data_IF_458693560033
#
_entry.id   IF_458693560033
#
_cell.length_a   1.000
_cell.length_b   1.000
_cell.length_c   1.000
_cell.angle_alpha   90.00
_cell.angle_beta   90.00
_cell.angle_gamma   90.00
#
_symmetry.space_group_name_H-M   'P 1'
#
loop_
_entity.id
_entity.type
_entity.pdbx_description
1 polymer ?
#
# COMPACT_ATOMS: atom_id res chain seq x y z
N UNK A 1 8.55 -0.12 -29.20
CA UNK A 1 7.86 -1.04 -28.09
C UNK A 1 7.01 0.21 -27.56
N UNK A 2 5.62 0.70 -28.37
CA UNK A 2 5.04 1.44 -27.38
C UNK A 2 4.49 1.08 -26.34
N UNK A 3 5.15 1.84 -25.09
CA UNK A 3 4.66 1.89 -23.63
C UNK A 3 2.92 1.91 -23.77
N UNK A 4 2.31 1.19 -23.02
CA UNK A 4 0.98 0.79 -23.05
C UNK A 4 1.05 1.76 -21.97
N UNK A 5 0.19 3.22 -22.61
CA UNK A 5 -0.48 4.39 -21.18
C UNK A 5 -1.12 3.66 -20.32
N UNK A 6 -1.22 3.88 -19.39
CA UNK A 6 -1.37 2.74 -18.05
C UNK A 6 -3.15 4.19 -18.03
N UNK A 7 -4.07 3.21 -17.56
CA UNK A 7 -5.00 4.20 -17.07
C UNK A 7 -4.40 4.69 -15.90
N UNK A 8 -4.90 6.34 -16.24
CA UNK A 8 -4.79 7.41 -15.04
C UNK A 8 -5.07 6.98 -14.44
N UNK A 9 -5.04 7.08 -12.66
CA UNK A 9 -4.97 6.94 -11.38
C UNK A 9 -5.96 7.87 -10.79
N UNK A 10 -6.94 7.48 -10.37
CA UNK A 10 -8.30 8.67 -9.32
C UNK A 10 -7.28 10.12 -9.19
N UNK A 11 -6.24 9.35 -7.93
CA UNK A 11 -4.99 10.32 -7.79
C UNK A 11 -5.02 11.46 -8.82
N UNK A 12 -4.73 11.00 -10.31
CA UNK A 12 -4.23 11.98 -11.15
C UNK A 12 -6.29 13.33 -11.81
N UNK A 13 -6.69 12.18 -11.95
CA UNK A 13 -8.10 12.21 -12.77
C UNK A 13 -9.12 12.87 -11.65
N UNK A 14 -9.36 12.77 -10.46
CA UNK A 14 -10.24 13.12 -9.10
C UNK A 14 -9.91 14.00 -8.16
N UNK A 15 -8.07 14.47 -8.35
CA UNK A 15 -7.33 15.48 -7.43
C UNK A 15 -8.19 16.88 -8.68
N UNK A 16 -7.63 17.74 -7.91
CA UNK A 16 -6.80 19.00 -8.18
C UNK A 16 -5.41 19.16 -9.00
N UNK A 17 -5.56 20.18 -9.69
CA UNK A 17 -3.77 20.70 -10.09
C UNK A 17 -2.91 20.96 -8.59
N UNK A 18 -1.92 20.64 -8.68
CA UNK A 18 -1.24 20.99 -7.40
C UNK A 18 -1.27 20.11 -6.61
N UNK A 19 -2.35 19.10 -6.49
CA UNK A 19 -2.96 17.72 -5.30
C UNK A 19 -1.50 17.51 -4.70
N UNK A 20 -0.53 17.07 -5.51
CA UNK A 20 0.65 16.18 -4.72
C UNK A 20 1.42 16.93 -4.21
N UNK A 21 1.74 18.25 -4.43
CA UNK A 21 2.49 19.36 -3.59
C UNK A 21 1.44 19.84 -2.48
N UNK A 22 0.24 20.02 -2.50
CA UNK A 22 -0.53 19.90 -0.90
C UNK A 22 -0.21 18.95 -0.28
N UNK A 23 -0.38 17.98 -1.10
CA UNK A 23 -0.46 16.47 0.18
C UNK A 23 1.40 16.50 0.64
N UNK A 24 2.32 16.97 -0.08
CA UNK A 24 3.54 16.65 0.25
C UNK A 24 3.36 17.96 1.73
N UNK A 25 2.94 19.15 1.11
CA UNK A 25 3.08 20.59 2.67
C UNK A 25 2.15 19.74 3.89
N UNK A 26 1.33 18.90 3.72
CA UNK A 26 0.34 18.73 4.87
C UNK A 26 1.29 17.60 5.18
N UNK A 27 1.94 16.22 4.65
CA UNK A 27 2.38 15.52 5.51
C UNK A 27 3.78 15.76 6.86
N UNK A 28 4.41 17.54 5.67
CA UNK A 28 5.38 17.84 6.32
C UNK A 28 4.89 18.66 7.47
N UNK A 29 3.80 19.56 7.31
CA UNK A 29 3.08 20.01 8.61
C UNK A 29 2.86 18.91 9.72
N UNK A 30 2.17 17.93 9.45
CA UNK A 30 1.48 17.00 10.19
C UNK A 30 3.08 16.10 11.19
N UNK A 31 3.91 16.25 10.28
CA UNK A 31 5.31 15.99 11.15
C UNK A 31 6.12 16.93 11.85
N UNK A 32 5.94 18.36 11.25
CA UNK A 32 6.64 19.18 12.20
C UNK A 32 5.77 19.79 13.46
N UNK A 33 4.24 19.28 13.57
CA UNK A 33 3.65 19.71 14.54
C UNK A 33 4.08 17.97 15.89
N UNK A 34 4.56 17.27 15.07
CA UNK A 34 4.63 16.21 16.54
C UNK A 34 3.46 14.62 16.10
N UNK A 35 2.64 15.12 14.99
CA UNK A 35 1.82 14.48 14.71
C UNK A 35 2.14 12.67 14.94
N UNK A 36 1.72 11.43 15.65
CA UNK A 36 2.34 10.20 15.28
C UNK A 36 2.06 9.93 13.91
N UNK A 37 3.02 9.57 13.45
CA UNK A 37 2.69 8.95 11.66
C UNK A 37 3.33 7.70 11.71
N UNK A 38 3.33 6.99 12.52
CA UNK A 38 4.43 5.62 12.68
C UNK A 38 3.37 4.37 12.89
N UNK A 39 1.97 4.86 12.95
CA UNK A 39 0.96 3.87 13.08
C UNK A 39 0.97 2.91 12.40
N UNK A 40 0.88 3.03 11.32
CA UNK A 40 1.05 1.76 10.15
C UNK A 40 2.32 0.59 9.89
N UNK A 41 3.53 1.20 10.20
CA UNK A 41 4.56 1.10 10.16
C UNK A 41 4.90 -0.23 11.49
N UNK A 42 4.49 0.65 12.62
CA UNK A 42 4.22 -0.55 13.86
C UNK A 42 3.72 -1.64 13.69
N UNK A 43 2.50 -1.43 12.90
CA UNK A 43 1.73 -2.70 12.76
C UNK A 43 2.36 -4.02 11.91
N UNK A 44 3.10 -3.20 10.67
CA UNK A 44 3.50 -4.27 9.86
C UNK A 44 5.04 -4.84 10.80
N UNK A 45 5.55 -3.67 11.12
CA UNK A 45 6.44 -4.29 11.94
C UNK A 45 6.31 -5.77 13.25
N UNK A 46 5.49 -5.00 14.08
CA UNK A 46 5.25 -6.27 14.40
C UNK A 46 4.10 -7.86 14.21
N UNK A 47 4.14 -7.60 12.76
CA UNK A 47 3.83 -8.93 11.85
C UNK A 47 4.40 -9.83 11.54
N UNK A 48 5.93 -9.03 10.88
CA UNK A 48 6.81 -9.24 10.15
C UNK A 48 8.45 -10.11 10.99
N UNK A 49 8.89 -11.02 10.57
CA UNK A 49 10.31 -11.36 11.30
C UNK A 49 11.24 -9.76 11.10
N UNK A 50 11.98 -9.83 11.89
CA UNK A 50 13.20 -9.62 12.09
C UNK A 50 14.00 -9.32 10.69
N UNK A 51 14.19 -8.05 9.96
CA UNK A 51 15.01 -7.56 9.18
C UNK A 51 14.27 -8.10 7.49
N UNK A 52 12.57 -8.32 7.86
CA UNK A 52 11.93 -8.98 7.21
C UNK A 52 11.99 -7.23 5.50
N UNK A 53 11.72 -8.24 4.20
CA UNK A 53 11.70 -7.35 3.02
C UNK A 53 10.12 -7.22 2.67
N UNK A 54 9.75 -5.51 2.59
CA UNK A 54 8.25 -5.10 2.27
C UNK A 54 8.32 -4.27 1.31
N UNK A 55 7.10 -4.49 0.76
CA UNK A 55 6.68 -3.72 -0.09
C UNK A 55 5.73 -2.95 -0.11
N UNK A 56 5.87 -1.42 0.09
CA UNK A 56 4.94 -0.33 0.51
C UNK A 56 4.32 0.10 -0.74
N UNK A 57 3.02 -0.12 -0.84
CA UNK A 57 2.06 -0.21 -1.94
C UNK A 57 1.53 0.96 -2.24
N UNK A 58 1.41 2.32 -3.02
CA UNK A 58 1.38 3.07 -2.97
C UNK A 58 1.71 3.89 -1.99
N UNK A 59 2.92 3.92 -1.81
CA UNK A 59 3.84 4.69 -0.88
C UNK A 59 4.05 5.82 -0.22
N UNK A 60 3.66 7.08 -1.34
CA UNK A 60 3.44 8.51 -1.68
C UNK A 60 4.72 8.95 -1.73
N UNK A 61 4.87 10.03 -0.48
CA UNK A 61 5.97 10.76 -0.10
C UNK A 61 7.20 9.61 0.92
N UNK A 62 6.91 8.59 0.99
CA UNK A 62 7.49 7.25 1.94
C UNK A 62 7.37 7.16 3.37
N UNK A 63 6.33 7.93 3.55
CA UNK A 63 6.62 7.82 5.16
C UNK A 63 6.39 6.59 5.65
N UNK A 64 5.75 5.67 5.42
CA UNK A 64 5.89 3.93 6.01
C UNK A 64 6.90 3.21 5.75
N UNK A 65 7.56 3.20 4.82
CA UNK A 65 8.62 2.30 3.96
C UNK A 65 10.02 3.38 4.73
N UNK A 66 9.52 4.39 4.78
CA UNK A 66 11.07 5.03 5.76
C UNK A 66 11.24 4.71 7.31
N UNK A 67 10.12 4.83 7.34
CA UNK A 67 9.59 4.25 8.91
C UNK A 67 10.41 2.78 9.73
N UNK A 68 9.79 1.70 8.34
CA UNK A 68 10.23 0.43 7.93
C UNK A 68 11.46 0.38 8.00
N UNK A 69 12.07 0.95 7.14
CA UNK A 69 13.82 0.65 7.17
C UNK A 69 14.28 1.31 7.90
N UNK A 70 13.75 2.70 8.77
CA UNK A 70 14.48 2.91 10.16
C UNK A 70 14.68 1.73 11.03
N UNK A 71 13.61 0.77 11.29
CA UNK A 71 13.64 -0.39 12.15
C UNK A 71 14.29 -1.37 11.88
N UNK A 72 14.49 -1.46 10.85
CA UNK A 72 15.60 -2.48 10.17
C UNK A 72 15.03 -3.13 8.87
N UNK A 73 14.45 -2.98 8.43
CA UNK A 73 13.55 -3.62 7.17
C UNK A 73 14.82 -3.02 5.91
N UNK A 74 13.92 -4.16 4.78
CA UNK A 74 14.55 -4.30 3.20
C UNK A 74 13.33 -3.67 3.23
N UNK A 75 13.19 -2.39 2.16
CA UNK A 75 11.88 -2.06 1.99
C UNK A 75 12.05 -1.32 0.49
N UNK A 76 10.92 -1.87 -0.39
CA UNK A 76 11.20 -1.18 -2.00
C UNK A 76 9.31 -0.39 -1.91
N UNK A 77 9.54 0.72 -2.28
CA UNK A 77 8.34 1.25 -2.37
C UNK A 77 8.10 2.01 -4.01
N UNK A 78 6.41 2.07 -3.87
CA UNK A 78 6.14 1.99 -5.47
C UNK A 78 4.76 3.09 -5.32
N UNK A 79 5.11 3.99 -6.13
CA UNK A 79 4.13 4.90 -6.25
C UNK A 79 3.65 5.36 -7.66
N UNK A 80 2.61 5.94 -8.24
CA UNK A 80 2.00 6.30 -9.92
C UNK A 80 2.50 7.70 -10.13
N UNK A 81 2.89 8.41 -9.06
CA UNK A 81 2.77 9.57 -9.07
C UNK A 81 4.40 10.02 -8.93
N UNK A 82 5.69 10.66 -9.63
CA UNK A 82 6.80 10.88 -9.76
C UNK A 82 7.23 11.88 -8.96
N UNK A 83 6.36 12.85 -8.56
CA UNK A 83 6.48 13.71 -7.50
C UNK A 83 6.41 13.48 -6.09
N UNK A 84 5.38 12.46 -5.71
CA UNK A 84 5.42 11.72 -4.48
C UNK A 84 6.98 10.79 -4.15
N UNK A 85 7.05 10.16 -5.66
CA UNK A 85 8.89 9.41 -5.51
C UNK A 85 9.77 10.62 -5.20
N UNK A 86 9.80 11.37 -5.93
CA UNK A 86 11.54 12.94 -5.74
C UNK A 86 11.20 12.84 -4.55
N UNK A 87 10.04 13.03 -3.54
CA UNK A 87 9.91 13.26 -2.18
C UNK A 87 10.38 12.31 -1.45
N UNK A 88 10.30 11.14 -1.73
CA UNK A 88 10.06 10.03 -0.80
C UNK A 88 11.85 9.63 -1.17
N UNK A 89 12.41 9.75 -2.34
CA UNK A 89 13.68 9.78 -1.98
C UNK A 89 14.43 10.85 -1.36
N UNK A 90 14.17 12.20 -1.34
CA UNK A 90 15.02 13.12 -0.14
C UNK A 90 14.88 12.68 0.44
N UNK A 91 13.52 12.33 1.37
CA UNK A 91 13.09 12.54 2.92
C UNK A 91 13.59 11.26 3.50
N UNK A 92 13.84 10.21 2.61
CA UNK A 92 13.65 8.87 3.41
C UNK A 92 15.07 7.79 2.39
N UNK A 93 15.87 8.53 2.63
CA UNK A 93 17.16 8.01 1.89
C UNK A 93 17.43 6.20 2.67
N UNK A 94 17.54 5.51 1.46
CA UNK A 94 17.66 3.78 2.29
C UNK A 94 16.71 2.73 1.35
N UNK A 95 15.89 3.43 1.58
CA UNK A 95 14.75 2.88 0.46
C UNK A 95 14.86 2.18 -0.47
N UNK A 96 14.50 1.54 -1.46
CA UNK A 96 14.29 1.51 -2.96
C UNK A 96 13.24 2.06 -3.80
N UNK A 97 13.04 3.69 -4.46
CA UNK A 97 11.53 4.01 -4.51
C UNK A 97 11.77 4.33 -5.98
N UNK A 98 10.46 3.50 -6.83
CA UNK A 98 10.00 3.28 -8.01
C UNK A 98 9.12 4.11 -8.44
N UNK A 99 8.60 4.53 -9.59
CA UNK A 99 7.58 5.02 -10.07
C UNK A 99 6.72 4.06 -10.86
N UNK A 100 5.34 3.60 -10.42
CA UNK A 100 4.86 2.28 -11.10
C UNK A 100 3.25 2.26 -10.95
N UNK A 101 2.20 1.81 -11.68
CA UNK A 101 1.01 1.68 -11.35
C UNK A 101 1.12 0.45 -10.79
N UNK A 102 -0.01 -0.05 -9.71
CA UNK A 102 0.12 -1.17 -8.84
C UNK A 102 -0.60 -2.09 -9.76
N UNK A 103 -1.50 -1.48 -10.79
CA UNK A 103 -2.19 -2.60 -11.91
C UNK A 103 -1.73 -3.20 -12.53
N UNK A 104 -0.33 -2.31 -13.41
CA UNK A 104 0.50 -3.10 -13.87
C UNK A 104 1.78 -3.57 -13.71
N UNK A 105 2.19 -3.58 -12.03
CA UNK A 105 3.16 -3.74 -11.41
C UNK A 105 3.92 -5.05 -11.77
N UNK A 106 5.49 -4.85 -12.18
CA UNK A 106 5.99 -6.21 -12.69
C UNK A 106 7.60 -5.52 -12.10
N UNK A 107 7.58 -5.78 -10.73
CA UNK A 107 8.78 -5.75 -9.99
C UNK A 107 10.01 -6.51 -10.07
N UNK A 108 10.13 -7.62 -10.84
CA UNK A 108 10.97 -8.34 -11.05
C UNK A 108 11.99 -7.78 -12.45
N UNK A 109 10.63 -7.57 -13.23
CA UNK A 109 11.46 -6.17 -15.01
C UNK A 109 11.70 -5.46 -14.19
N UNK A 110 11.88 -4.67 -13.00
CA UNK A 110 12.55 -3.50 -12.50
C UNK A 110 13.52 -3.37 -12.01
N UNK A 111 14.15 -5.11 -11.56
CA UNK A 111 15.41 -5.66 -10.84
C UNK A 111 15.44 -5.92 -9.10
N UNK A 112 14.05 -5.92 -9.09
CA UNK A 112 13.34 -6.75 -7.93
C UNK A 112 12.81 -8.03 -8.16
N UNK A 113 13.85 -9.03 -8.11
CA UNK A 113 12.69 -10.60 -8.57
C UNK A 113 12.44 -11.08 -7.11
N UNK A 114 13.46 -10.89 -6.05
CA UNK A 114 12.99 -11.54 -4.83
C UNK A 114 11.43 -11.20 -4.17
N UNK A 115 10.65 -11.89 -3.38
CA UNK A 115 9.50 -12.15 -3.45
C UNK A 115 9.63 -11.51 -1.98
N UNK A 116 8.77 -10.78 -1.47
CA UNK A 116 8.24 -10.02 -0.35
C UNK A 116 7.96 -10.44 0.92
N UNK A 117 7.91 -10.37 2.14
CA UNK A 117 7.64 -10.87 3.45
C UNK A 117 6.12 -10.57 3.85
N UNK A 118 6.05 -9.26 3.26
CA UNK A 118 4.78 -8.40 3.25
C UNK A 118 4.95 -7.54 2.48
N UNK A 119 3.39 -6.53 2.08
CA UNK A 119 3.05 -5.40 1.28
C UNK A 119 2.09 -4.82 2.18
N UNK A 120 2.16 -3.32 1.92
CA UNK A 120 1.38 -2.54 2.64
C UNK A 120 0.50 -1.62 1.51
N UNK A 121 -0.52 -1.47 1.57
CA UNK A 121 -0.80 -0.50 0.70
C UNK A 121 -2.06 0.69 2.13
N UNK A 122 -0.88 1.25 2.23
CA UNK A 122 -1.62 2.30 3.98
C UNK A 122 -1.96 3.96 2.90
N UNK A 123 -2.67 4.74 3.95
CA UNK A 123 -3.20 5.80 3.10
C UNK A 123 -4.59 5.49 1.80
N UNK A 124 -5.17 5.25 1.73
CA UNK A 124 -6.70 4.89 0.90
C UNK A 124 -5.97 4.72 -0.36
N UNK A 125 -4.65 3.97 -0.27
CA UNK A 125 -4.56 3.72 -1.94
C UNK A 125 -5.43 2.60 -2.89
N UNK A 126 -6.52 2.26 -2.26
CA UNK A 126 -7.39 1.49 -3.03
C UNK A 126 -8.64 2.04 -3.38
N UNK A 127 -8.40 3.59 -2.94
CA UNK A 127 -9.39 4.78 -3.18
C UNK A 127 -9.10 5.39 -4.36
N UNK A 128 -7.57 5.68 -4.98
CA UNK A 128 -6.82 6.01 -5.74
C UNK A 128 -6.83 5.62 -6.84
N UNK A 129 -6.94 3.77 -6.37
CA UNK A 129 -6.37 3.52 -8.01
C UNK A 129 -7.35 3.74 -9.49
N UNK A 130 -7.08 3.57 -10.80
CA UNK A 130 -7.65 3.62 -11.68
C UNK A 130 -8.61 3.10 -11.65
N UNK A 131 -9.88 3.86 -12.20
CA UNK A 131 -11.06 2.68 -12.02
C UNK A 131 -11.31 1.23 -12.86
N UNK A 132 -11.76 0.27 -12.42
CA UNK A 132 -11.65 -0.74 -12.88
C UNK A 132 -10.60 -1.90 -12.56
N UNK A 133 -9.65 -1.27 -12.07
CA UNK A 133 -7.83 -1.57 -12.09
C UNK A 133 -7.96 -2.26 -10.46
N UNK A 134 -8.61 -2.14 -9.36
CA UNK A 134 -8.81 -2.35 -8.33
C UNK A 134 -8.40 -4.00 -7.90
N UNK A 135 -9.02 -4.85 -8.62
CA UNK A 135 -8.55 -6.36 -8.61
C UNK A 135 -7.28 -6.95 -9.22
N UNK A 136 -6.58 -6.17 -10.58
CA UNK A 136 -5.65 -6.59 -10.92
C UNK A 136 -4.39 -6.01 -9.90
N UNK A 137 -4.68 -4.46 -9.63
CA UNK A 137 -3.48 -4.16 -8.56
C UNK A 137 -3.16 -5.03 -7.41
N UNK A 138 -4.41 -5.40 -6.70
CA UNK A 138 -4.64 -6.33 -5.75
C UNK A 138 -3.73 -7.91 -5.95
N UNK A 139 -3.94 -7.98 -7.67
CA UNK A 139 -3.73 -9.32 -7.54
C UNK A 139 -1.90 -9.43 -7.85
N UNK A 140 -1.44 -8.30 -8.56
CA UNK A 140 -0.53 -7.79 -8.57
C UNK A 140 0.40 -7.68 -7.62
N UNK A 141 0.27 -6.80 -6.48
CA UNK A 141 0.77 -6.77 -5.70
C UNK A 141 1.00 -8.02 -4.73
N UNK A 142 -0.11 -8.78 -4.54
CA UNK A 142 0.01 -10.20 -4.42
C UNK A 142 0.78 -11.26 -4.60
N UNK A 143 1.14 -11.00 -5.95
CA UNK A 143 2.19 -12.13 -6.10
C UNK A 143 3.39 -11.67 -6.50
N UNK A 144 3.49 -10.03 -5.90
CA UNK A 144 5.03 -10.21 -4.91
C UNK A 144 5.21 -10.38 -3.68
N UNK A 145 4.03 -10.80 -3.19
CA UNK A 145 4.41 -10.83 -1.74
C UNK A 145 4.61 -12.63 -1.86
N UNK A 146 5.79 -13.18 -0.93
CA UNK A 146 5.80 -15.02 -0.68
C UNK A 146 4.13 -15.69 -0.44
N UNK A 147 3.91 -17.09 -0.47
CA UNK A 147 3.44 -17.66 -0.14
C UNK A 147 2.69 -18.07 1.16
N UNK A 148 3.26 -17.49 2.37
CA UNK A 148 2.97 -17.43 3.86
C UNK A 148 2.66 -16.56 4.05
N UNK A 149 3.40 -14.95 3.31
CA UNK A 149 3.25 -13.80 3.49
C UNK A 149 1.86 -13.05 3.46
N UNK A 150 1.86 -11.86 3.56
CA UNK A 150 0.28 -11.53 3.91
C UNK A 150 0.31 -9.76 3.09
N UNK A 151 -1.11 -8.97 3.02
CA UNK A 151 -0.85 -7.69 2.20
C UNK A 151 -1.78 -7.40 2.99
N UNK A 152 -1.45 -6.21 3.86
CA UNK A 152 -2.44 -5.00 4.70
C UNK A 152 -2.59 -4.01 3.20
N UNK A 153 -4.36 -3.77 3.84
CA UNK A 153 -5.06 -2.90 3.05
C UNK A 153 -5.30 -1.69 4.32
N UNK A 154 -5.31 -0.74 3.70
CA UNK A 154 -6.34 0.20 4.91
C UNK A 154 -7.21 1.52 3.87
N UNK A 155 -8.51 1.53 4.39
CA UNK A 155 -8.65 2.97 3.41
C UNK A 155 -10.21 2.98 4.65
N UNK A 156 -10.60 3.99 4.18
CA UNK A 156 -12.24 4.62 4.49
C UNK A 156 -13.26 4.34 3.83
N UNK A 157 -14.00 3.61 4.95
CA UNK A 157 -15.09 2.52 3.47
C UNK A 157 -16.59 3.87 4.14
N UNK A 158 -16.26 4.67 4.34
CA UNK A 158 -17.89 5.83 3.84
C UNK A 158 -17.29 6.60 2.33
N UNK A 159 -16.18 6.52 2.19
CA UNK A 159 -15.77 7.22 0.61
C UNK A 159 -16.17 5.97 -0.84
N UNK A 160 -15.86 6.17 -1.34
CA UNK A 160 -16.70 5.87 -3.11
C UNK A 160 -16.47 3.77 -2.95
N UNK A 161 -15.40 3.09 -2.37
CA UNK A 161 -15.48 1.80 -2.34
C UNK A 161 -15.70 1.58 -1.17
N UNK A 162 -17.11 0.72 -1.12
CA UNK A 162 -17.91 0.23 0.18
C UNK A 162 -17.22 -0.81 0.37
N UNK A 163 -16.84 -1.39 1.47
CA UNK A 163 -16.34 -2.53 1.97
C UNK A 163 -17.11 -3.77 1.40
N UNK A 164 -18.36 -4.02 1.21
CA UNK A 164 -18.82 -5.33 0.62
C UNK A 164 -17.90 -5.43 -0.97
N UNK A 165 -17.74 -4.43 -1.45
CA UNK A 165 -16.85 -4.28 -3.10
C UNK A 165 -15.52 -4.68 -2.92
N UNK A 166 -15.15 -4.10 -2.19
CA UNK A 166 -13.71 -4.37 -1.21
C UNK A 166 -13.58 -6.15 -1.33
N UNK A 167 -14.68 -6.18 -0.76
CA UNK A 167 -14.50 -7.71 -0.31
C UNK A 167 -14.72 -9.06 -1.55
N UNK A 168 -15.42 -8.24 -2.28
CA UNK A 168 -15.61 -8.86 -3.79
C UNK A 168 -14.37 -8.74 -4.65
N UNK A 169 -13.76 -7.37 -4.26
CA UNK A 169 -12.37 -7.84 -5.05
C UNK A 169 -11.25 -8.27 -4.55
N UNK A 170 -10.93 -8.83 -3.10
CA UNK A 170 -10.23 -9.72 -2.55
C UNK A 170 -10.74 -11.11 -2.91
N UNK A 171 -11.85 -11.23 -3.09
CA UNK A 171 -12.52 -12.63 -3.83
C UNK A 171 -11.72 -13.09 -4.88
N UNK A 172 -12.18 -12.06 -5.93
CA UNK A 172 -11.96 -12.35 -7.41
C UNK A 172 -10.34 -12.28 -7.34
N UNK A 173 -8.85 -11.64 -7.10
CA UNK A 173 -8.09 -11.32 -6.49
C UNK A 173 -7.84 -12.88 -6.14
N UNK A 174 -8.43 -13.73 -5.61
CA UNK A 174 -8.08 -15.21 -5.02
C UNK A 174 -7.21 -14.86 -3.96
N UNK A 175 -7.64 -13.85 -3.16
CA UNK A 175 -6.97 -13.60 -1.48
C UNK A 175 -7.99 -14.08 -0.92
N UNK A 176 -8.07 -13.82 0.90
CA UNK A 176 -8.57 -14.35 1.86
C UNK A 176 -8.32 -12.97 2.84
N UNK A 177 -9.43 -13.00 3.24
CA UNK A 177 -9.68 -11.92 4.16
C UNK A 177 -9.05 -13.08 5.84
N UNK A 178 -7.76 -12.55 6.33
CA UNK A 178 -7.17 -13.24 7.80
C UNK A 178 -7.70 -12.57 8.94
N UNK A 179 -8.10 -10.82 8.99
CA UNK A 179 -7.84 -10.19 10.21
C UNK A 179 -8.62 -8.91 9.36
N UNK A 180 -9.34 -8.53 10.20
CA UNK A 180 -9.75 -6.96 9.79
C UNK A 180 -10.15 -6.18 11.50
N UNK A 181 -9.60 -4.87 11.32
CA UNK A 181 -9.85 -3.94 12.13
C UNK A 181 -10.03 -2.79 12.18
N UNK A 182 -10.51 -1.46 12.86
CA UNK A 182 -11.23 -0.29 12.60
C UNK A 182 -10.13 0.84 12.24
N UNK A 183 -8.61 0.20 12.85
CA UNK A 183 -7.93 1.16 12.94
C UNK A 183 -6.45 0.56 12.67
N UNK A 184 -5.23 1.23 12.60
CA UNK A 184 -3.91 0.67 12.75
C UNK A 184 -3.64 0.32 14.20
N UNK A 185 -4.46 0.57 14.84
CA UNK A 185 -4.19 0.22 16.56
C UNK A 185 -4.70 -0.77 17.30
N UNK A 186 -5.37 -1.70 16.23
CA UNK A 186 -5.79 -3.06 15.87
C UNK A 186 -7.07 -2.93 16.96
N UNK A 187 -7.73 -1.88 16.77
CA UNK A 187 -9.38 -1.87 17.47
C UNK A 187 -9.81 -2.83 16.83
N UNK A 188 -10.62 -3.04 17.24
CA UNK A 188 -11.95 -4.49 16.64
C UNK A 188 -12.86 -3.62 15.63
N UNK A 189 -12.96 -4.58 14.49
CA UNK A 189 -13.60 -4.15 13.53
C UNK A 189 -15.29 -4.52 14.20
N UNK A 190 -16.34 -2.97 13.32
CA UNK A 190 -17.44 -3.74 14.19
C UNK A 190 -18.26 -2.31 12.44
N UNK A 191 -19.57 -3.22 12.33
CA UNK A 191 -20.53 -2.21 11.64
C UNK A 191 -20.11 -0.01 11.28
N UNK A 192 -20.49 -0.35 12.20
CA UNK A 192 -20.18 1.35 11.85
C UNK A 192 -18.53 1.73 12.55
N UNK A 193 -17.80 1.37 11.88
CA UNK A 193 -16.43 1.49 11.31
C UNK A 193 -16.05 2.35 10.03
N UNK A 194 -15.78 3.75 10.18
CA UNK A 194 -15.87 4.79 9.35
C UNK A 194 -14.38 4.18 8.42
N UNK A 195 -13.65 3.29 9.17
CA UNK A 195 -12.05 2.73 8.75
C UNK A 195 -11.84 1.04 8.66
N UNK A 196 -11.21 1.00 7.87
CA UNK A 196 -10.95 -0.35 7.53
C UNK A 196 -9.41 -0.44 7.25
N UNK A 197 -8.59 -1.66 8.01
CA UNK A 197 -7.56 -2.54 8.02
C UNK A 197 -7.49 -3.47 8.09
N UNK A 198 -7.57 -4.34 6.70
CA UNK A 198 -7.52 -5.57 6.86
C UNK A 198 -6.30 -5.94 5.99
N UNK A 199 -6.11 -7.76 6.83
CA UNK A 199 -5.12 -8.39 6.23
C UNK A 199 -5.29 -9.40 5.31
N UNK A 200 -5.15 -9.49 4.08
CA UNK A 200 -5.17 -10.54 3.65
C UNK A 200 -4.18 -11.83 2.97
N UNK A 201 -4.39 -12.64 2.79
CA UNK A 201 -3.34 -13.53 2.63
C UNK A 201 -3.67 -14.70 1.50
N UNK A 202 -2.86 -15.32 0.33
CA UNK A 202 -2.78 -16.50 -0.28
C UNK A 202 -4.13 -17.41 0.38
N UNK A 203 -4.90 -18.09 -0.09
CA UNK A 203 -5.62 -19.22 0.26
C UNK A 203 -4.65 -20.18 0.76
N UNK A 204 -4.78 -20.94 1.90
CA UNK A 204 -4.07 -22.09 2.16
C UNK A 204 -4.50 -23.15 1.33
N UNK A 205 -3.20 -23.56 1.30
CA UNK A 205 -3.25 -24.77 0.25
C UNK A 205 -3.50 -26.03 1.19
N UNK A 206 -4.35 -26.75 1.53
CA UNK A 206 -5.40 -27.81 1.89
C UNK A 206 -3.81 -28.82 2.32
N UNK A 207 -3.63 -28.97 3.48
CA UNK A 207 -2.69 -29.57 3.88
C UNK A 207 -2.70 -30.93 3.97
N UNK A 208 -2.05 -31.87 2.53
CA UNK A 208 -2.05 -33.10 2.43
C UNK A 208 -2.07 -33.56 3.57
#
# INVERSE_FOLDING_TARGET
MVARVGRATRWITDTREGHSAWYVDRMQGLAAEGADLAGEARLVDAMVPRRARILDAGCGTGRVGGELHARGHTVVGVDADPTLIDVARHDHPGPRWLVADLAELDLPAQGEPEPFDAAVLAGNVMLFLAPRTEVDALRRVAAHVRPDGFVIVGFDVERHLSLADFDRYVEQARLEVDHRFATWDLRRWHEGAEFSVTVLRHPSRPRR
#
